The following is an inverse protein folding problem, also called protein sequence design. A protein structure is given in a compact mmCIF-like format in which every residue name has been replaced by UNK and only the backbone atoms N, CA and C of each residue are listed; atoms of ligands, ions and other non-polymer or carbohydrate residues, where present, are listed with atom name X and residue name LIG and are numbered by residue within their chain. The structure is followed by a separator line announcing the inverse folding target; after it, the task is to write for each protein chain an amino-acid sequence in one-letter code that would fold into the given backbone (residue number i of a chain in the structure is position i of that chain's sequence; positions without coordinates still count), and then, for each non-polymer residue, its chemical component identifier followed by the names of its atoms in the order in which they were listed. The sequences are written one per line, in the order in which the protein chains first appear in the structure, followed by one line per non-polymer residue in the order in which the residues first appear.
data_IF_630659783966
#
_entry.id   IF_630659783966
#
_cell.length_a   1.000
_cell.length_b   1.000
_cell.length_c   1.000
_cell.angle_alpha   90.00
_cell.angle_beta   90.00
_cell.angle_gamma   90.00
#
_symmetry.space_group_name_H-M   'P 1'
#
loop_
_entity.id
_entity.type
_entity.pdbx_description
1 polymer ?
#
# COMPACT_ATOMS: atom_id res chain seq x y z
N UNK A 1 22.19 33.04 -5.29
CA UNK A 1 22.45 32.97 -3.61
C UNK A 1 23.54 33.09 -3.90
N UNK A 2 23.70 34.30 -3.39
CA UNK A 2 25.76 34.82 -3.46
C UNK A 2 26.47 33.86 -1.99
N UNK A 3 27.32 32.75 -2.18
CA UNK A 3 27.51 31.74 -1.53
C UNK A 3 27.81 32.66 -0.35
N UNK A 4 28.12 33.65 0.28
CA UNK A 4 28.39 34.44 1.85
C UNK A 4 27.27 35.26 2.31
N UNK A 5 25.83 34.47 2.29
CA UNK A 5 24.86 35.15 2.61
C UNK A 5 23.95 34.31 2.70
N UNK A 6 22.98 34.09 3.83
CA UNK A 6 21.84 33.29 4.11
C UNK A 6 21.28 34.27 4.68
N UNK A 7 19.28 33.91 4.19
CA UNK A 7 18.31 34.39 4.66
C UNK A 7 17.01 33.67 4.89
N UNK A 8 16.85 33.30 6.93
CA UNK A 8 16.25 32.71 7.22
C UNK A 8 15.36 33.43 7.94
N UNK A 9 13.72 32.57 7.84
CA UNK A 9 12.34 33.55 8.53
C UNK A 9 11.44 32.12 8.70
N UNK A 10 10.34 32.60 8.94
CA UNK A 10 9.53 32.05 9.82
C UNK A 10 8.87 30.66 8.76
N UNK A 11 8.73 29.69 9.44
CA UNK A 11 8.27 28.45 8.39
C UNK A 11 6.75 28.79 8.16
N UNK A 12 5.94 29.71 8.45
CA UNK A 12 4.86 30.28 8.07
C UNK A 12 4.77 31.54 7.26
N UNK A 13 5.78 31.65 6.62
CA UNK A 13 6.09 32.82 6.06
C UNK A 13 5.81 32.41 4.47
N UNK A 14 5.16 33.89 3.58
CA UNK A 14 4.97 33.79 2.81
C UNK A 14 3.16 33.98 1.92
N UNK A 15 2.76 34.04 1.50
CA UNK A 15 1.05 33.44 1.12
C UNK A 15 0.78 32.65 0.14
N UNK A 16 -0.35 31.54 1.21
CA UNK A 16 -0.62 30.32 0.47
C UNK A 16 -0.45 31.17 -1.64
N UNK A 17 -0.41 29.69 -2.12
CA UNK A 17 -0.74 30.01 -3.34
C UNK A 17 -2.11 29.69 -4.11
N UNK A 18 -3.09 30.51 -4.13
CA UNK A 18 -4.14 30.96 -4.34
C UNK A 18 -4.79 29.79 -5.83
N UNK A 19 -4.01 29.32 -6.64
CA UNK A 19 -4.03 28.55 -7.58
C UNK A 19 -3.69 27.24 -7.86
N UNK A 20 -3.83 26.56 -6.14
CA UNK A 20 -3.84 25.03 -5.73
C UNK A 20 -5.43 24.88 -6.07
N UNK A 21 -5.53 24.05 -7.15
CA UNK A 21 -6.88 23.37 -7.02
C UNK A 21 -7.48 22.75 -6.04
N UNK A 22 -8.57 23.26 -5.35
CA UNK A 22 -9.13 22.88 -3.81
C UNK A 22 -9.23 21.02 -3.71
N UNK A 23 -8.97 20.13 -5.08
CA UNK A 23 -8.69 18.39 -5.13
C UNK A 23 -7.79 18.11 -3.81
N UNK A 24 -7.03 19.21 -2.78
CA UNK A 24 -6.53 18.63 -1.30
C UNK A 24 -7.22 19.19 -0.38
N UNK A 25 -7.57 18.89 0.44
CA UNK A 25 -8.00 19.25 2.09
C UNK A 25 -7.00 19.44 2.83
N UNK A 26 -5.77 20.36 1.85
CA UNK A 26 -4.56 20.72 2.42
C UNK A 26 -4.54 21.97 2.60
N UNK A 27 -5.38 23.18 4.05
CA UNK A 27 -5.02 24.24 4.13
C UNK A 27 -3.24 24.62 4.04
N UNK A 28 -3.05 25.70 3.61
CA UNK A 28 -1.31 26.27 3.60
C UNK A 28 -1.91 26.90 4.84
N UNK A 29 -0.46 26.58 5.70
CA UNK A 29 0.43 27.08 7.11
C UNK A 29 0.88 28.31 7.33
N UNK A 30 1.29 29.19 5.80
CA UNK A 30 1.36 30.63 5.81
C UNK A 30 0.24 31.34 6.04
N UNK A 31 0.90 32.08 6.32
CA UNK A 31 0.08 33.29 7.26
C UNK A 31 0.54 34.43 6.80
N UNK A 32 1.55 34.71 5.93
CA UNK A 32 2.59 35.94 5.11
C UNK A 32 3.29 36.61 6.99
N UNK A 33 3.68 35.63 7.73
CA UNK A 33 4.28 36.13 8.39
C UNK A 33 5.72 36.72 8.23
N UNK A 34 6.21 38.26 8.70
CA UNK A 34 7.09 39.15 8.18
C UNK A 34 8.74 38.69 8.46
N UNK A 35 8.72 38.14 9.26
CA UNK A 35 10.07 37.94 10.42
C UNK A 35 10.90 37.09 9.46
N UNK A 36 12.25 38.01 9.64
CA UNK A 36 13.35 37.53 8.67
C UNK A 36 14.65 37.90 9.64
N UNK A 37 15.69 37.21 9.40
CA UNK A 37 16.91 37.47 9.91
C UNK A 37 17.90 36.83 8.43
N UNK A 38 19.30 37.80 8.32
CA UNK A 38 20.16 37.62 7.39
C UNK A 38 21.45 37.02 8.39
N UNK A 39 22.11 36.33 7.85
CA UNK A 39 23.50 35.60 8.07
C UNK A 39 24.42 35.83 6.80
N UNK A 40 25.17 36.68 7.46
CA UNK A 40 26.24 37.40 6.32
C UNK A 40 27.55 36.56 6.90
N UNK A 41 28.59 36.15 5.73
CA UNK A 41 29.45 35.71 6.13
C UNK A 41 30.68 36.84 5.92
N UNK A 42 31.58 37.29 6.99
CA UNK A 42 32.58 38.30 6.75
C UNK A 42 33.62 38.11 5.47
N UNK A 43 33.91 38.66 5.01
CA UNK A 43 34.72 38.52 3.82
C UNK A 43 36.17 38.32 3.96
N UNK A 44 36.59 38.98 4.90
CA UNK A 44 38.21 38.66 5.63
C UNK A 44 37.95 37.35 7.18
N UNK A 45 36.69 36.66 7.64
CA UNK A 45 36.95 35.79 8.16
C UNK A 45 36.50 34.72 8.41
N UNK A 46 36.23 33.93 8.63
CA UNK A 46 35.45 32.80 8.88
C UNK A 46 33.98 33.13 9.52
N UNK A 47 34.31 34.22 10.27
CA UNK A 47 32.97 34.78 11.41
C UNK A 47 31.37 34.84 10.61
N UNK A 48 30.30 34.62 11.28
CA UNK A 48 28.89 34.39 10.74
C UNK A 48 28.37 35.77 11.22
N UNK A 49 27.72 36.94 11.03
CA UNK A 49 27.18 38.09 11.60
C UNK A 49 25.77 37.26 11.18
N UNK A 50 24.98 37.35 12.51
CA UNK A 50 23.25 37.25 11.83
C UNK A 50 22.39 39.00 12.71
N UNK A 51 21.93 39.26 11.70
CA UNK A 51 20.90 40.62 11.86
C UNK A 51 19.87 40.42 11.71
N UNK A 52 18.98 40.66 12.58
CA UNK A 52 17.44 40.58 12.15
C UNK A 52 17.11 41.95 10.77
N UNK A 53 16.34 41.55 10.10
CA UNK A 53 15.74 42.46 8.93
C UNK A 53 14.30 43.52 9.66
N UNK A 54 13.46 42.03 9.53
CA UNK A 54 12.22 42.38 10.52
C UNK A 54 12.40 41.35 11.51
N UNK A 55 11.90 42.38 13.25
CA UNK A 55 11.86 41.12 14.79
C UNK A 55 10.14 40.96 14.30
N UNK A 56 8.97 41.58 13.63
CA UNK A 56 7.53 41.50 13.44
C UNK A 56 7.03 39.68 13.93
N UNK A 57 6.20 39.01 14.51
CA UNK A 57 5.59 37.82 15.12
C UNK A 57 4.43 38.61 14.96
N UNK A 58 3.10 38.17 14.22
CA UNK A 58 1.55 38.17 15.06
C UNK A 58 1.53 37.06 15.81
N UNK A 59 2.10 36.09 15.86
CA UNK A 59 2.15 35.39 17.08
C UNK A 59 3.21 35.12 17.80
N UNK A 60 2.92 34.61 19.65
CA UNK A 60 4.24 34.17 19.85
C UNK A 60 4.58 32.87 19.79
N UNK A 61 5.90 32.54 20.02
CA UNK A 61 6.55 31.47 19.16
C UNK A 61 6.20 30.36 19.94
N UNK A 62 5.63 29.06 19.40
CA UNK A 62 5.04 27.87 20.51
C UNK A 62 6.07 27.02 20.53
N UNK A 63 6.03 26.48 22.38
CA UNK A 63 6.81 25.68 23.09
C UNK A 63 6.79 23.87 22.77
N UNK A 64 5.51 24.00 22.00
CA UNK A 64 4.95 22.92 21.42
C UNK A 64 5.91 22.35 20.26
N UNK A 65 6.37 21.40 20.34
CA UNK A 65 7.66 20.98 19.08
C UNK A 65 6.62 19.58 18.19
N UNK A 66 5.54 19.56 18.78
CA UNK A 66 4.61 18.86 18.26
C UNK A 66 4.03 19.72 17.08
N UNK A 67 3.80 20.57 17.39
CA UNK A 67 2.88 21.53 16.34
C UNK A 67 3.84 22.04 15.46
N UNK A 68 5.27 21.85 15.27
CA UNK A 68 5.80 22.14 14.23
C UNK A 68 6.50 21.19 13.62
N UNK A 69 6.18 21.12 12.28
CA UNK A 69 6.95 19.97 11.34
C UNK A 69 7.99 19.90 11.21
N UNK A 70 8.81 20.63 11.25
CA UNK A 70 10.42 20.86 10.88
C UNK A 70 11.31 20.09 12.45
N UNK A 71 10.50 19.79 13.39
CA UNK A 71 10.67 18.92 14.79
C UNK A 71 10.52 17.73 14.41
N UNK A 72 9.34 17.02 13.30
CA UNK A 72 8.86 16.03 13.43
C UNK A 72 9.19 15.15 12.04
N UNK A 73 10.52 15.96 11.70
CA UNK A 73 10.96 15.07 10.20
C UNK A 73 12.02 13.98 10.81
N UNK A 74 11.30 12.85 10.15
CA UNK A 74 12.50 11.49 10.11
C UNK A 74 13.76 11.45 9.50
N UNK A 75 15.17 11.31 10.33
CA UNK A 75 16.37 11.20 9.27
C UNK A 75 16.56 9.89 9.21
N UNK A 76 17.52 9.94 8.37
CA UNK A 76 17.50 8.42 7.00
C UNK A 76 17.63 7.27 7.35
N UNK A 77 18.42 6.95 9.23
CA UNK A 77 17.78 5.75 9.45
C UNK A 77 16.93 5.44 10.34
N UNK A 78 16.07 6.25 11.19
CA UNK A 78 13.93 6.18 11.36
C UNK A 78 13.28 5.67 9.63
N UNK A 79 14.03 6.08 8.88
CA UNK A 79 13.36 6.11 7.95
C UNK A 79 13.93 5.12 7.18
N UNK A 80 14.82 4.52 6.76
CA UNK A 80 14.77 3.01 6.88
C UNK A 80 14.19 2.10 7.89
N UNK A 81 14.37 2.31 9.04
CA UNK A 81 13.56 1.35 9.83
C UNK A 81 11.93 1.52 10.03
N UNK A 82 11.90 2.34 9.10
CA UNK A 82 10.22 2.72 9.00
C UNK A 82 9.99 1.75 7.56
N UNK A 83 10.80 1.63 6.84
CA UNK A 83 10.64 1.07 5.60
C UNK A 83 10.39 -0.46 6.24
N UNK A 84 11.82 -0.86 6.72
CA UNK A 84 11.86 -2.66 7.48
C UNK A 84 10.91 -3.07 7.98
N UNK A 85 10.24 -2.31 9.26
CA UNK A 85 8.59 -2.12 9.95
C UNK A 85 7.94 -2.48 8.98
N UNK A 86 7.57 -1.53 7.95
CA UNK A 86 6.52 -1.44 6.78
C UNK A 86 6.10 -2.53 6.03
N UNK A 87 7.73 -3.41 5.43
CA UNK A 87 7.67 -4.64 4.93
C UNK A 87 7.65 -5.77 5.75
N UNK A 88 7.90 -5.44 6.89
CA UNK A 88 7.06 -6.54 7.71
C UNK A 88 5.73 -6.58 8.17
N UNK A 89 4.76 -5.77 7.45
CA UNK A 89 3.61 -5.41 7.70
C UNK A 89 3.01 -5.24 9.07
N UNK A 90 4.39 -4.31 10.11
CA UNK A 90 3.59 -4.13 10.95
C UNK A 90 2.53 -2.48 10.89
N UNK A 91 2.17 -2.66 11.97
CA UNK A 91 0.94 -1.21 11.71
C UNK A 91 1.57 -0.19 12.49
N UNK A 92 1.31 1.11 11.69
CA UNK A 92 1.63 2.28 12.08
C UNK A 92 2.01 2.39 13.54
N UNK A 93 1.06 1.89 13.84
CA UNK A 93 1.07 2.34 15.50
C UNK A 93 2.05 1.44 16.48
N UNK A 94 2.27 0.64 16.03
CA UNK A 94 3.07 -0.75 16.13
C UNK A 94 4.61 0.36 16.28
N UNK A 95 4.71 0.55 14.68
CA UNK A 95 5.56 1.16 14.36
C UNK A 95 6.11 2.61 15.04
N UNK A 96 4.61 3.39 15.60
CA UNK A 96 5.61 4.67 16.15
C UNK A 96 5.91 4.03 17.43
N UNK A 97 5.43 3.25 18.62
CA UNK A 97 5.48 2.65 19.75
C UNK A 97 7.16 2.21 20.15
N UNK A 98 7.44 1.39 18.61
CA UNK A 98 8.86 1.06 18.81
C UNK A 98 9.88 1.90 18.04
N UNK A 99 9.75 3.05 17.81
CA UNK A 99 10.53 4.69 17.65
C UNK A 99 10.44 5.04 18.24
N UNK A 100 9.03 5.20 19.21
CA UNK A 100 9.57 6.05 21.01
C UNK A 100 10.08 5.06 21.79
N UNK A 101 10.40 3.95 21.53
CA UNK A 101 10.52 3.01 22.89
C UNK A 101 12.14 3.23 22.36
N UNK A 102 13.10 3.52 21.18
CA UNK A 102 14.37 3.43 20.99
C UNK A 102 14.97 4.67 20.85
N UNK A 103 14.32 5.88 21.17
CA UNK A 103 14.57 6.76 20.94
C UNK A 103 15.12 8.02 22.38
N UNK A 104 16.32 8.26 22.63
CA UNK A 104 16.49 8.96 23.50
C UNK A 104 16.11 10.78 23.53
N UNK A 105 15.50 10.86 22.62
CA UNK A 105 15.09 12.23 21.84
C UNK A 105 13.97 12.73 22.44
N UNK A 106 13.76 13.67 22.77
CA UNK A 106 12.16 14.47 22.99
C UNK A 106 11.61 14.51 21.57
N UNK A 107 12.75 14.20 20.40
CA UNK A 107 11.50 14.85 19.07
C UNK A 107 10.17 14.30 18.97
N UNK A 108 9.23 14.47 18.69
CA UNK A 108 7.79 14.12 18.81
C UNK A 108 7.40 13.07 17.71
N UNK A 109 7.25 12.14 17.78
CA UNK A 109 6.72 11.35 16.57
C UNK A 109 5.58 10.80 16.83
N UNK A 110 4.12 11.41 15.54
CA UNK A 110 2.87 11.56 15.65
C UNK A 110 2.49 10.45 15.01
N UNK A 111 1.40 9.59 14.97
CA UNK A 111 0.78 8.85 14.15
C UNK A 111 0.64 9.33 12.72
N UNK A 112 0.58 10.46 12.56
CA UNK A 112 0.23 10.82 11.23
C UNK A 112 1.25 10.81 10.10
N UNK A 113 2.70 11.51 10.76
CA UNK A 113 3.43 11.39 10.07
C UNK A 113 4.15 10.00 9.95
N UNK A 114 3.76 9.18 10.32
CA UNK A 114 4.48 7.26 9.87
C UNK A 114 3.47 7.43 9.03
N UNK A 115 2.11 7.14 9.11
CA UNK A 115 1.36 7.38 7.80
C UNK A 115 1.75 7.52 6.50
N UNK A 116 1.92 8.82 6.46
CA UNK A 116 2.16 9.70 5.66
C UNK A 116 4.53 9.27 5.30
N UNK A 117 4.83 8.80 6.17
CA UNK A 117 5.96 8.13 5.45
C UNK A 117 6.13 6.90 5.00
N UNK A 118 5.25 6.66 5.84
CA UNK A 118 5.18 4.64 4.73
C UNK A 118 4.50 5.22 3.52
N UNK A 119 3.54 6.03 3.30
CA UNK A 119 2.73 6.21 1.89
C UNK A 119 4.09 6.76 1.26
N UNK A 120 4.85 7.35 1.53
CA UNK A 120 6.29 8.13 0.75
C UNK A 120 6.92 6.85 0.42
N UNK A 121 7.69 6.05 1.39
CA UNK A 121 8.08 5.00 1.21
C UNK A 121 7.44 4.12 -0.15
N UNK A 122 6.20 3.50 0.03
CA UNK A 122 5.28 2.54 -0.53
C UNK A 122 5.00 3.39 -2.55
N UNK A 123 5.20 4.93 -2.09
CA UNK A 123 5.16 5.57 -3.80
C UNK A 123 6.97 5.28 -4.23
N UNK A 124 7.95 5.70 -3.45
CA UNK A 124 8.93 5.75 -4.02
C UNK A 124 9.55 4.51 -4.49
N UNK A 125 8.54 3.40 -4.13
CA UNK A 125 9.24 1.46 -4.12
C UNK A 125 8.26 1.48 -5.33
N UNK A 126 7.33 2.13 -6.09
CA UNK A 126 6.80 1.89 -7.26
C UNK A 126 7.38 2.57 -8.33
N UNK A 127 8.67 3.61 -7.89
CA UNK A 127 9.26 3.94 -9.14
C UNK A 127 8.67 5.03 -10.39
N UNK A 128 7.64 5.39 -10.28
CA UNK A 128 6.35 6.10 -10.93
C UNK A 128 5.50 5.00 -11.97
N UNK A 129 5.29 3.84 -11.52
CA UNK A 129 4.79 3.06 -12.08
C UNK A 129 3.55 2.75 -11.33
N UNK A 130 2.87 2.28 -12.22
CA UNK A 130 0.89 2.21 -11.04
C UNK A 130 1.59 0.52 -10.35
N UNK A 131 0.37 0.42 -9.33
CA UNK A 131 0.23 -0.62 -8.70
C UNK A 131 0.32 -2.00 -8.90
N UNK A 132 -1.15 -1.75 -10.32
CA UNK A 132 -0.97 -3.08 -11.26
C UNK A 132 0.22 -3.52 -11.71
N UNK A 133 1.21 -2.71 -12.58
CA UNK A 133 2.29 -2.18 -13.53
C UNK A 133 3.37 -3.64 -12.46
N UNK A 134 3.65 -3.06 -11.31
CA UNK A 134 4.39 -3.12 -10.02
C UNK A 134 3.94 -4.80 -10.04
N UNK A 135 3.07 -4.90 -9.81
CA UNK A 135 2.36 -6.55 -9.59
C UNK A 135 2.34 -7.18 -10.54
N UNK A 136 1.94 -6.79 -11.90
CA UNK A 136 2.10 -7.69 -12.70
C UNK A 136 3.98 -7.67 -13.15
N UNK A 137 4.88 -6.60 -12.69
CA UNK A 137 6.19 -7.16 -12.88
C UNK A 137 6.82 -8.49 -12.03
N UNK A 138 6.30 -7.97 -10.77
CA UNK A 138 6.51 -8.91 -10.06
C UNK A 138 6.16 -10.88 -10.25
N UNK A 139 4.98 -10.81 -10.58
CA UNK A 139 4.23 -11.99 -11.20
C UNK A 139 5.38 -12.56 -12.50
N UNK A 140 5.60 -11.86 -13.30
CA UNK A 140 6.47 -12.31 -13.92
C UNK A 140 8.30 -12.37 -13.76
N UNK A 141 8.42 -11.53 -12.92
CA UNK A 141 9.81 -12.05 -12.27
C UNK A 141 9.82 -13.46 -11.37
N UNK A 142 8.88 -13.49 -10.79
CA UNK A 142 8.96 -14.30 -10.02
C UNK A 142 7.78 -16.02 -11.00
N UNK A 143 7.69 -15.82 -11.87
CA UNK A 143 7.67 -16.92 -12.88
C UNK A 143 6.19 -17.45 -12.29
N UNK A 144 5.20 -16.45 -11.79
CA UNK A 144 3.88 -16.86 -11.66
C UNK A 144 3.30 -17.08 -13.31
N UNK A 145 2.16 -18.47 -12.97
CA UNK A 145 1.17 -18.07 -14.23
C UNK A 145 0.44 -16.95 -13.88
N UNK A 146 -0.10 -16.20 -14.88
CA UNK A 146 -1.18 -14.69 -14.49
C UNK A 146 -2.01 -14.69 -16.07
N UNK A 147 -3.07 -14.02 -15.48
CA UNK A 147 -4.20 -13.62 -16.85
C UNK A 147 -4.67 -12.38 -16.37
N UNK A 148 -5.02 -11.04 -17.14
CA UNK A 148 -5.50 -10.06 -16.78
C UNK A 148 -6.82 -9.92 -17.77
N UNK A 149 -7.64 -9.28 -17.61
CA UNK A 149 -8.94 -8.79 -18.34
C UNK A 149 -9.18 -7.39 -18.35
N UNK A 150 -9.89 -7.08 -18.89
CA UNK A 150 -10.58 -5.63 -19.17
C UNK A 150 -11.33 -5.56 -20.24
N UNK A 151 -12.28 -4.25 -19.37
CA UNK A 151 -13.36 -4.01 -19.84
C UNK A 151 -13.15 -3.23 -21.48
N UNK A 152 -14.41 -2.77 -22.13
CA UNK A 152 -14.33 -2.02 -23.74
C UNK A 152 -13.29 -1.11 -23.51
N UNK A 153 -13.42 -0.03 -22.06
CA UNK A 153 -12.70 0.91 -21.26
C UNK A 153 -11.52 0.83 -21.13
N UNK A 154 -11.30 -0.94 -21.18
CA UNK A 154 -9.60 -0.69 -20.64
C UNK A 154 -9.90 -0.68 -19.14
N UNK A 155 -10.31 -0.76 -18.28
CA UNK A 155 -10.62 -1.13 -17.26
C UNK A 155 -10.11 -2.93 -16.86
N UNK A 156 -9.53 -2.80 -15.41
CA UNK A 156 -9.10 -4.41 -15.15
C UNK A 156 -10.64 -4.92 -14.87
N UNK A 157 -10.78 -5.96 -14.85
CA UNK A 157 -12.05 -6.24 -14.50
C UNK A 157 -11.68 -8.05 -13.89
N UNK A 158 -10.63 -8.63 -14.01
CA UNK A 158 -9.94 -9.65 -13.42
C UNK A 158 -8.29 -9.74 -13.60
N UNK A 159 -7.99 -10.03 -12.45
CA UNK A 159 -5.87 -10.63 -12.68
C UNK A 159 -6.14 -11.63 -11.74
N UNK A 160 -6.21 -13.10 -12.49
CA UNK A 160 -5.68 -14.21 -11.72
C UNK A 160 -4.41 -15.05 -11.96
N UNK A 161 -4.11 -15.06 -11.04
CA UNK A 161 -2.75 -15.62 -11.01
C UNK A 161 -2.19 -16.98 -9.63
N UNK A 162 -1.84 -17.94 -10.46
CA UNK A 162 -1.26 -18.75 -9.34
C UNK A 162 0.87 -19.11 -9.98
N UNK A 163 0.99 -19.78 -8.66
CA UNK A 163 2.35 -19.69 -8.70
C UNK A 163 2.89 -21.13 -9.85
N UNK A 164 3.73 -21.81 -9.89
CA UNK A 164 3.45 -23.11 -11.05
C UNK A 164 3.82 -24.30 -9.95
N UNK A 165 4.42 -24.06 -8.87
CA UNK A 165 4.54 -25.08 -7.83
C UNK A 165 2.84 -25.02 -7.11
N UNK A 166 2.15 -24.27 -6.89
CA UNK A 166 0.70 -24.50 -6.65
C UNK A 166 0.00 -25.54 -6.94
N UNK A 167 0.32 -25.15 -8.90
CA UNK A 167 0.00 -26.25 -9.88
C UNK A 167 0.39 -27.66 -9.39
N UNK A 168 1.49 -27.46 -9.69
CA UNK A 168 2.16 -29.30 -9.04
C UNK A 168 1.60 -29.83 -8.29
N UNK A 169 1.35 -28.71 -7.25
CA UNK A 169 0.38 -29.51 -5.93
C UNK A 169 -0.91 -29.69 -5.92
N UNK A 170 -1.78 -29.08 -6.63
CA UNK A 170 -3.04 -29.41 -6.84
C UNK A 170 -3.20 -30.49 -7.60
N UNK A 171 -2.46 -31.05 -8.42
CA UNK A 171 -2.45 -32.59 -8.80
C UNK A 171 -2.10 -33.67 -7.48
N UNK A 172 -1.37 -33.60 -7.05
CA UNK A 172 -1.33 -34.50 -5.59
C UNK A 172 -2.51 -33.99 -4.70
N UNK A 173 -3.43 -33.06 -4.58
CA UNK A 173 -4.29 -32.93 -3.54
C UNK A 173 -5.71 -32.69 -4.46
N UNK A 174 -6.25 -33.43 -4.80
CA UNK A 174 -7.19 -33.23 -5.72
C UNK A 174 -8.83 -32.79 -5.15
N UNK A 175 -8.99 -33.88 -3.84
CA UNK A 175 -10.08 -34.03 -2.37
C UNK A 175 -10.57 -32.53 -2.29
N UNK A 176 -10.49 -32.05 -1.91
CA UNK A 176 -11.01 -30.63 -1.08
C UNK A 176 -9.86 -29.62 -1.53
N UNK A 177 -11.09 -28.41 -1.49
CA UNK A 177 -11.27 -26.85 -2.36
C UNK A 177 -11.67 -26.50 -0.89
N UNK A 178 -11.24 -25.43 -0.88
CA UNK A 178 -11.54 -24.33 0.43
C UNK A 178 -11.30 -23.18 -0.50
N UNK A 179 -12.84 -22.33 -0.84
CA UNK A 179 -12.62 -21.33 -1.69
C UNK A 179 -12.84 -20.08 -0.66
N UNK A 180 -12.63 -19.09 -0.78
CA UNK A 180 -12.54 -17.51 0.49
C UNK A 180 -12.80 -16.23 -0.40
N UNK A 181 -13.04 -15.20 -0.33
CA UNK A 181 -13.24 -14.45 -0.64
C UNK A 181 -12.47 -12.92 0.21
N UNK A 182 -12.13 -12.34 0.03
CA UNK A 182 -11.48 -11.50 1.42
C UNK A 182 -12.68 -10.50 1.72
N UNK A 183 -13.45 -10.03 2.37
CA UNK A 183 -14.30 -8.46 3.06
C UNK A 183 -13.10 -7.35 2.27
N UNK A 184 -11.60 -7.63 2.73
CA UNK A 184 -10.99 -6.48 2.72
C UNK A 184 -10.65 -5.98 0.88
N UNK A 185 -11.11 -5.17 0.68
CA UNK A 185 -11.22 -4.58 -0.67
C UNK A 185 -9.83 -3.73 -0.79
N UNK A 186 -9.48 -3.65 -1.94
CA UNK A 186 -8.11 -2.66 -2.34
C UNK A 186 -8.71 -1.31 -2.45
N UNK A 187 -7.51 -0.88 -2.76
CA UNK A 187 -7.82 0.86 -3.62
C UNK A 187 -9.06 0.97 -4.49
N UNK A 188 -9.41 -0.14 -5.32
CA UNK A 188 -9.66 -0.06 -6.16
C UNK A 188 -10.75 -0.25 -5.78
N UNK A 189 -11.60 -1.03 -4.94
CA UNK A 189 -12.53 -1.93 -4.48
C UNK A 189 -13.02 -3.29 -4.97
N UNK A 190 -11.68 -3.92 -5.49
CA UNK A 190 -11.90 -5.06 -6.11
C UNK A 190 -11.67 -5.90 -4.74
N UNK A 191 -12.81 -6.74 -4.40
CA UNK A 191 -12.02 -8.45 -3.55
C UNK A 191 -11.53 -9.07 -4.44
N UNK A 192 -10.42 -9.46 -3.68
CA UNK A 192 -9.42 -10.89 -3.50
C UNK A 192 -10.31 -12.00 -3.60
N UNK A 193 -10.32 -12.95 -4.56
CA UNK A 193 -11.04 -14.72 -4.59
C UNK A 193 -9.25 -15.45 -4.45
N UNK A 194 -9.68 -16.15 -3.33
CA UNK A 194 -8.87 -16.92 -2.77
C UNK A 194 -9.03 -18.31 -2.47
N UNK A 195 -8.36 -19.13 -3.76
CA UNK A 195 -8.38 -20.84 -3.94
C UNK A 195 -7.18 -21.39 -2.99
N UNK A 196 -7.84 -22.13 -1.89
CA UNK A 196 -6.80 -23.06 -0.87
C UNK A 196 -6.81 -24.45 -1.09
N UNK A 197 -6.04 -25.49 -1.21
CA UNK A 197 -6.01 -26.90 -0.87
C UNK A 197 -5.84 -27.19 0.40
N UNK A 198 -6.26 -28.36 0.93
CA UNK A 198 -5.90 -29.14 1.70
C UNK A 198 -5.26 -30.10 1.14
N UNK A 199 -3.63 -30.83 1.88
CA UNK A 199 -2.69 -31.62 1.47
C UNK A 199 -3.42 -32.83 2.73
N UNK A 200 -3.03 -34.29 2.63
CA UNK A 200 -3.31 -35.17 3.47
C UNK A 200 -3.11 -35.12 4.92
N UNK A 201 -2.02 -34.24 4.85
CA UNK A 201 -1.16 -33.57 6.08
C UNK A 201 -2.56 -33.14 7.04
N UNK A 202 -3.55 -32.04 6.55
CA UNK A 202 -4.07 -31.61 7.09
C UNK A 202 -3.51 -29.82 6.72
N UNK A 203 -2.34 -30.13 6.13
CA UNK A 203 -1.65 -28.42 5.90
C UNK A 203 -3.06 -28.06 4.83
N UNK A 204 -3.35 -26.51 4.54
CA UNK A 204 -3.94 -25.30 3.77
C UNK A 204 -2.37 -24.91 3.13
N UNK A 205 -2.43 -25.04 1.78
CA UNK A 205 -1.39 -24.20 0.73
C UNK A 205 -2.41 -23.17 0.21
N UNK A 206 -2.10 -22.07 -0.72
CA UNK A 206 -2.68 -21.36 -1.69
C UNK A 206 -2.54 -22.07 -3.23
N UNK A 207 -3.60 -22.01 -3.38
CA UNK A 207 -3.62 -22.88 -4.92
C UNK A 207 -3.87 -21.83 -6.40
N UNK A 208 -4.64 -20.62 -5.75
CA UNK A 208 -4.99 -19.44 -6.86
C UNK A 208 -5.66 -18.76 -5.93
N UNK A 209 -4.99 -17.10 -6.66
CA UNK A 209 -5.63 -16.30 -6.59
C UNK A 209 -6.69 -15.31 -8.12
N UNK A 210 -7.21 -14.74 -7.15
CA UNK A 210 -8.33 -13.48 -8.40
C UNK A 210 -8.71 -12.48 -7.84
N UNK A 211 -7.99 -10.81 -8.52
CA UNK A 211 -8.63 -9.83 -8.34
C UNK A 211 -9.99 -9.80 -8.48
N UNK A 212 -10.65 -9.55 -8.40
CA UNK A 212 -12.18 -9.90 -9.28
C UNK A 212 -13.13 -8.10 -9.07
N UNK A 213 -13.37 -7.59 -10.46
CA UNK A 213 -14.02 -6.50 -9.85
C UNK A 213 -15.21 -6.59 -8.92
N UNK A 214 -16.01 -7.24 -8.96
CA UNK A 214 -17.07 -7.68 -7.42
C UNK A 214 -17.42 -8.82 -7.55
N UNK A 215 -18.09 -9.04 -6.05
CA UNK A 215 -18.66 -10.50 -5.47
C UNK A 215 -20.17 -10.99 -6.43
N UNK A 216 -20.23 -10.67 -7.89
CA UNK A 216 -20.99 -11.36 -8.40
C UNK A 216 -21.02 -12.35 -9.31
N UNK A 217 -21.94 -13.25 -9.91
CA UNK A 217 -22.00 -14.64 -10.24
C UNK A 217 -20.85 -14.20 -11.56
N UNK A 218 -20.72 -13.64 -12.24
CA UNK A 218 -20.13 -13.17 -13.47
C UNK A 218 -18.76 -13.23 -13.42
N UNK A 219 -18.60 -12.31 -12.18
CA UNK A 219 -16.98 -12.55 -11.87
C UNK A 219 -16.44 -13.78 -11.26
N UNK A 220 -17.26 -14.26 -10.49
CA UNK A 220 -17.14 -15.71 -9.53
C UNK A 220 -16.43 -16.92 -10.82
N UNK A 221 -17.51 -16.56 -12.42
CA UNK A 221 -17.67 -17.55 -13.33
C UNK A 221 -16.52 -17.72 -13.82
N UNK A 222 -16.03 -16.30 -14.12
CA UNK A 222 -14.95 -15.79 -14.68
C UNK A 222 -13.36 -16.33 -14.30
N UNK A 223 -13.07 -16.20 -13.04
CA UNK A 223 -11.91 -16.76 -11.84
C UNK A 223 -12.35 -18.11 -11.94
N UNK A 224 -12.96 -19.00 -12.01
CA UNK A 224 -13.61 -20.24 -11.75
C UNK A 224 -13.16 -20.89 -13.13
N UNK A 225 -13.55 -19.82 -14.31
CA UNK A 225 -13.11 -21.02 -15.42
C UNK A 225 -11.75 -20.20 -15.76
N UNK A 226 -10.85 -19.58 -15.11
CA UNK A 226 -9.63 -19.67 -15.62
C UNK A 226 -9.05 -20.64 -14.63
N UNK A 227 -9.59 -20.76 -13.32
CA UNK A 227 -9.09 -22.03 -12.49
C UNK A 227 -9.10 -23.62 -13.46
N UNK A 228 -10.43 -23.42 -13.84
CA UNK A 228 -10.72 -25.16 -14.26
C UNK A 228 -10.18 -25.09 -15.82
N UNK A 229 -9.53 -23.77 -16.76
CA UNK A 229 -8.62 -24.15 -17.44
C UNK A 229 -7.21 -23.98 -17.06
N UNK A 230 -6.68 -23.35 -16.77
CA UNK A 230 -5.42 -23.49 -15.86
C UNK A 230 -4.76 -24.96 -15.08
N UNK A 231 -6.04 -25.47 -14.22
CA UNK A 231 -5.46 -26.48 -13.22
C UNK A 231 -6.70 -27.71 -13.46
N UNK A 232 -7.51 -27.81 -14.91
CA UNK A 232 -8.41 -29.09 -14.74
C UNK A 232 -8.21 -29.52 -16.24
N UNK A 233 -8.23 -28.62 -17.18
CA UNK A 233 -7.74 -28.41 -18.12
C UNK A 233 -6.94 -28.98 -19.09
N UNK A 234 -5.40 -28.25 -18.60
CA UNK A 234 -4.10 -28.56 -19.40
C UNK A 234 -3.79 -30.00 -18.27
N UNK A 235 -3.84 -30.80 -17.56
CA UNK A 235 -3.63 -31.56 -16.76
C UNK A 235 -4.72 -32.96 -16.45
N UNK A 236 -5.36 -33.56 -16.87
CA UNK A 236 -6.70 -34.43 -17.35
C UNK A 236 -7.26 -34.58 -15.83
N UNK A 237 -7.33 -33.32 -14.79
CA UNK A 237 -7.76 -33.84 -13.38
C UNK A 237 -9.34 -33.26 -13.85
N UNK A 238 -9.82 -34.65 -12.85
CA UNK A 238 -11.36 -34.77 -12.33
C UNK A 238 -11.75 -33.33 -11.52
N UNK A 239 -12.55 -32.67 -11.72
CA UNK A 239 -12.91 -31.63 -10.70
C UNK A 239 -13.07 -32.35 -9.28
N UNK A 240 -13.13 -31.18 -8.22
CA UNK A 240 -12.77 -31.43 -6.75
C UNK A 240 -13.95 -32.39 -6.03
N UNK A 241 -14.16 -33.33 -5.59
CA UNK A 241 -15.38 -33.80 -5.04
C UNK A 241 -15.95 -33.37 -3.78
N UNK A 242 -15.23 -32.74 -3.41
CA UNK A 242 -15.26 -31.61 -2.15
C UNK A 242 -15.24 -30.09 -2.46
N UNK A 243 -15.97 -29.06 -2.14
CA UNK A 243 -15.64 -27.44 -1.99
C UNK A 243 -16.59 -27.13 -1.43
N UNK A 244 -15.76 -26.46 0.19
CA UNK A 244 -15.75 -25.90 1.07
C UNK A 244 -15.93 -24.37 0.91
N UNK A 245 -16.90 -23.63 0.83
CA UNK A 245 -16.92 -22.14 0.46
C UNK A 245 -17.58 -21.43 2.19
N UNK A 246 -17.22 -19.93 2.48
CA UNK A 246 -18.23 -19.58 3.16
C UNK A 246 -19.57 -18.98 2.71
N UNK A 247 -20.33 -18.51 2.97
CA UNK A 247 -21.98 -18.53 3.16
C UNK A 247 -21.89 -17.32 2.02
N UNK A 248 -21.82 -17.24 0.66
CA UNK A 248 -21.98 -16.55 -0.54
C UNK A 248 -22.54 -17.05 -1.68
N UNK A 249 -23.71 -16.54 -1.89
CA UNK A 249 -25.34 -16.84 -2.33
C UNK A 249 -24.23 -16.91 -3.85
N UNK A 250 -24.03 -15.78 -4.54
CA UNK A 250 -23.59 -16.12 -6.12
C UNK A 250 -21.96 -16.78 -6.20
N UNK A 251 -21.39 -17.18 -5.02
CA UNK A 251 -20.33 -18.05 -5.33
C UNK A 251 -21.15 -19.68 -5.67
N UNK A 252 -21.68 -20.02 -4.11
CA UNK A 252 -22.57 -21.28 -4.28
C UNK A 252 -23.43 -21.34 -5.78
N UNK A 253 -24.45 -20.56 -6.04
CA UNK A 253 -24.63 -20.65 -7.16
C UNK A 253 -23.99 -20.97 -8.52
N UNK A 254 -22.72 -20.62 -8.60
CA UNK A 254 -21.71 -20.52 -9.79
C UNK A 254 -21.14 -21.64 -9.74
N UNK A 255 -20.66 -22.49 -8.18
CA UNK A 255 -19.97 -23.27 -8.33
C UNK A 255 -21.01 -24.62 -8.72
N UNK A 256 -22.50 -24.64 -8.18
CA UNK A 256 -23.48 -25.37 -8.28
C UNK A 256 -23.26 -25.84 -10.22
N UNK A 257 -23.07 -24.72 -10.48
CA UNK A 257 -23.10 -24.57 -12.10
C UNK A 257 -21.54 -25.05 -12.90
N UNK A 258 -20.63 -24.77 -12.74
CA UNK A 258 -19.24 -24.84 -12.66
C UNK A 258 -18.89 -26.54 -12.71
N UNK A 259 -19.28 -26.72 -11.42
CA UNK A 259 -18.86 -27.94 -10.66
C UNK A 259 -20.33 -28.89 -10.11
N UNK A 260 -21.03 -29.63 -11.04
CA UNK A 260 -22.36 -29.98 -10.68
C UNK A 260 -22.10 -31.29 -9.80
N UNK A 261 -21.12 -31.82 -10.32
CA UNK A 261 -20.97 -33.17 -9.42
C UNK A 261 -19.84 -33.00 -8.11
N UNK A 262 -19.78 -31.77 -7.59
CA UNK A 262 -19.15 -31.56 -6.59
C UNK A 262 -20.01 -31.12 -5.46
N UNK A 263 -19.72 -32.09 -3.90
CA UNK A 263 -20.26 -31.65 -2.91
C UNK A 263 -20.04 -30.45 -2.44
N UNK A 264 -20.87 -29.21 -2.69
CA UNK A 264 -20.98 -28.06 -2.04
C UNK A 264 -20.84 -27.69 -0.72
N UNK A 265 -20.09 -27.39 0.51
CA UNK A 265 -20.32 -27.35 1.60
C UNK A 265 -19.93 -25.81 2.32
N UNK A 266 -20.64 -25.07 3.38
CA UNK A 266 -20.84 -24.15 3.64
C UNK A 266 -19.78 -23.80 5.36
#
# INVERSE_FOLDING_TARGET
MTPNQIEIGCDRSGIPNPNKSPSKKVISRKLDFPFRVYARKCAKSTTWTLKVKNPEHSQNATENNMANPAFRKFNEQETSQIAQMSESLLMPRQIQAQLCSQRESDRPVILPDIYNQVKKIKKDKLQGRRPIDALIGTLKEEMFVWSLERDTKGHITSLFFTHPLAIRLLHGFPHVILMNFTYKKNKYKMPLFHIFRLSSTNYTFSGAFCLMKNGAEPSYTGALNKYIEKFLNNTNLVPPPVIVTYRHLALKNTLNKLFPDSKVML
#
